data_IF_502682180796
#
_entry.id   IF_502682180796
#
_cell.length_a   1.000
_cell.length_b   1.000
_cell.length_c   1.000
_cell.angle_alpha   90.00
_cell.angle_beta   90.00
_cell.angle_gamma   90.00
#
_symmetry.space_group_name_H-M   'P 1'
#
loop_
_entity.id
_entity.type
_entity.pdbx_description
1 polymer ?
#
# COMPACT_ATOMS: atom_id res chain seq x y z
N UNK A 1 -1.88 23.07 -15.12
CA UNK A 1 -3.02 22.41 -14.27
C UNK A 1 -3.71 21.17 -14.64
N UNK A 2 -4.27 20.35 -13.79
CA UNK A 2 -4.64 18.97 -14.05
C UNK A 2 -6.36 18.97 -14.46
N UNK A 3 -6.05 18.63 -15.55
CA UNK A 3 -7.77 18.36 -16.14
C UNK A 3 -8.87 17.84 -15.53
N UNK A 4 -10.03 18.25 -15.55
CA UNK A 4 -11.08 18.03 -14.24
C UNK A 4 -11.36 16.84 -15.45
N UNK A 5 -11.79 15.50 -14.25
CA UNK A 5 -12.64 14.19 -14.69
C UNK A 5 -13.44 14.50 -15.36
N UNK A 6 -14.17 13.98 -16.50
CA UNK A 6 -15.62 13.44 -16.92
C UNK A 6 -16.60 13.01 -15.50
N UNK A 7 -17.89 13.65 -14.79
CA UNK A 7 -18.09 13.52 -13.64
C UNK A 7 -19.15 12.13 -14.43
N UNK A 8 -19.48 12.38 -15.55
CA UNK A 8 -20.92 11.06 -15.73
C UNK A 8 -21.96 12.01 -15.25
N UNK A 9 -22.00 12.87 -14.81
CA UNK A 9 -23.45 13.93 -14.06
C UNK A 9 -24.59 13.38 -15.02
N UNK A 10 -24.67 12.82 -15.98
CA UNK A 10 -25.68 12.57 -17.09
C UNK A 10 -26.68 10.93 -16.58
N UNK A 11 -25.62 10.54 -15.55
CA UNK A 11 -25.95 8.96 -15.05
C UNK A 11 -26.78 8.80 -13.98
N UNK A 12 -26.90 10.32 -13.30
CA UNK A 12 -27.37 10.90 -12.01
C UNK A 12 -26.78 9.64 -10.70
N UNK A 13 -25.56 8.96 -10.77
CA UNK A 13 -25.12 8.52 -10.10
C UNK A 13 -25.29 9.28 -8.25
N UNK A 14 -25.28 10.35 -8.36
CA UNK A 14 -24.50 11.37 -6.96
C UNK A 14 -26.26 11.76 -6.55
N UNK A 15 -27.13 10.71 -7.13
CA UNK A 15 -29.03 10.77 -6.51
C UNK A 15 -28.69 9.47 -4.88
N UNK A 16 -27.92 8.12 -5.69
CA UNK A 16 -28.26 6.93 -5.26
C UNK A 16 -27.18 7.16 -3.61
N UNK A 17 -27.77 6.41 -2.89
CA UNK A 17 -27.47 6.07 -1.43
C UNK A 17 -26.66 4.66 -1.10
N UNK A 18 -25.88 4.28 -0.68
CA UNK A 18 -24.53 5.42 -0.76
C UNK A 18 -24.13 5.56 -2.67
N UNK A 19 -23.17 6.51 -2.51
CA UNK A 19 -23.52 6.97 -4.20
C UNK A 19 -22.33 6.47 -4.90
N UNK A 20 -22.83 5.79 -6.13
CA UNK A 20 -22.12 4.99 -7.86
C UNK A 20 -20.80 5.60 -7.71
N UNK A 21 -19.57 6.02 -6.78
CA UNK A 21 -18.56 6.68 -6.69
C UNK A 21 -17.40 5.84 -6.63
N UNK A 22 -16.30 5.14 -7.25
CA UNK A 22 -15.83 6.66 -8.06
C UNK A 22 -16.74 6.06 -9.68
N UNK A 23 -16.84 6.92 -10.56
CA UNK A 23 -18.10 6.81 -11.79
C UNK A 23 -16.89 6.14 -12.90
N UNK A 24 -17.36 5.62 -13.80
CA UNK A 24 -16.72 4.45 -14.94
C UNK A 24 -15.83 5.82 -15.18
N UNK A 25 -15.35 6.73 -15.64
CA UNK A 25 -14.28 7.85 -16.50
C UNK A 25 -13.64 7.77 -15.28
N UNK A 26 -13.83 7.84 -14.46
CA UNK A 26 -12.59 7.89 -13.11
C UNK A 26 -12.44 6.56 -12.96
N UNK A 27 -12.89 5.58 -12.94
CA UNK A 27 -12.46 4.35 -12.25
C UNK A 27 -11.21 3.78 -13.29
N UNK A 28 -11.78 4.23 -14.87
CA UNK A 28 -10.51 3.79 -16.13
C UNK A 28 -9.45 4.41 -15.92
N UNK A 29 -9.20 5.38 -15.66
CA UNK A 29 -7.85 5.89 -14.58
C UNK A 29 -6.82 5.16 -13.90
N UNK A 30 -7.70 3.93 -13.24
CA UNK A 30 -6.97 3.26 -12.48
C UNK A 30 -7.52 2.80 -10.66
N UNK A 31 -6.66 2.09 -9.76
CA UNK A 31 -7.31 1.96 -8.69
C UNK A 31 -7.17 3.07 -7.85
N UNK A 32 -8.32 3.50 -6.97
CA UNK A 32 -8.31 4.17 -6.16
C UNK A 32 -9.58 3.88 -4.76
N UNK A 33 -9.39 4.34 -3.93
CA UNK A 33 -9.83 4.54 -2.30
C UNK A 33 -10.78 5.62 -2.60
N UNK A 34 -12.02 6.13 -2.19
CA UNK A 34 -13.08 6.67 -2.54
C UNK A 34 -13.95 6.98 -0.77
N UNK A 35 -14.16 8.11 -0.45
CA UNK A 35 -14.57 8.50 0.51
C UNK A 35 -15.87 9.73 0.21
N UNK A 36 -17.46 9.72 1.01
CA UNK A 36 -18.46 10.69 0.84
C UNK A 36 -18.51 10.94 2.22
N UNK A 37 -19.65 12.42 2.10
CA UNK A 37 -20.01 13.27 2.62
C UNK A 37 -21.54 13.71 2.25
N UNK A 38 -22.19 13.37 2.64
CA UNK A 38 -23.76 13.89 2.21
C UNK A 38 -24.76 14.88 3.28
N UNK A 39 -25.08 15.86 2.87
CA UNK A 39 -26.16 16.67 3.17
C UNK A 39 -27.22 17.22 2.29
N UNK A 40 -28.48 17.55 2.94
CA UNK A 40 -29.43 18.44 2.46
C UNK A 40 -30.18 19.34 3.74
N UNK A 41 -30.56 20.48 2.57
CA UNK A 41 -31.28 21.38 2.95
C UNK A 41 -32.42 21.93 2.89
N UNK A 42 -33.82 22.19 3.00
CA UNK A 42 -34.74 22.42 2.59
C UNK A 42 -35.09 24.14 2.74
N UNK A 43 -35.59 24.61 1.39
CA UNK A 43 -36.16 25.73 1.06
C UNK A 43 -37.11 26.36 0.90
N UNK A 44 -37.60 27.46 0.28
CA UNK A 44 -39.06 27.88 0.04
C UNK A 44 -39.19 26.96 -1.98
N UNK A 45 -37.82 26.34 -2.32
CA UNK A 45 -37.61 25.99 -3.39
C UNK A 45 -37.69 24.76 -3.70
N UNK A 46 -37.52 23.95 -2.47
CA UNK A 46 -37.90 22.67 -2.39
C UNK A 46 -36.13 21.99 -1.52
N UNK A 47 -36.33 20.88 -1.65
CA UNK A 47 -34.40 20.06 -1.32
C UNK A 47 -33.33 20.30 -1.57
N UNK A 48 -32.38 21.47 -1.65
CA UNK A 48 -31.25 20.73 -1.73
C UNK A 48 -30.14 20.31 -1.52
N UNK A 49 -29.85 19.58 -2.09
CA UNK A 49 -28.97 18.04 -2.31
C UNK A 49 -27.04 18.70 -2.22
N UNK A 50 -26.65 18.34 -1.34
CA UNK A 50 -25.43 18.32 -1.38
C UNK A 50 -24.13 16.84 -1.14
N UNK A 51 -23.39 16.80 -1.81
CA UNK A 51 -22.51 15.16 -2.20
C UNK A 51 -21.21 16.12 -2.24
N UNK A 52 -20.29 15.82 -1.05
CA UNK A 52 -18.92 15.72 -1.26
C UNK A 52 -17.77 14.62 -1.59
N UNK A 53 -17.60 14.09 -2.77
CA UNK A 53 -16.88 12.63 -2.79
C UNK A 53 -15.49 13.05 -2.67
N UNK A 54 -14.11 12.43 -2.64
CA UNK A 54 -13.14 12.69 -2.71
C UNK A 54 -12.37 11.03 -2.77
N UNK A 55 -11.48 11.08 -3.79
CA UNK A 55 -10.87 9.80 -4.53
C UNK A 55 -9.57 10.00 -4.35
N UNK A 56 -8.44 9.42 -3.53
CA UNK A 56 -7.39 8.65 -4.21
C UNK A 56 -6.67 8.28 -4.70
N UNK A 57 -5.39 8.33 -5.20
CA UNK A 57 -4.98 6.93 -6.36
C UNK A 57 -4.04 6.57 -5.74
N UNK A 58 -4.20 5.22 -5.90
CA UNK A 58 -2.80 4.26 -5.27
C UNK A 58 -1.62 4.82 -5.37
N UNK A 59 -1.60 4.60 -7.00
CA UNK A 59 -0.20 4.92 -7.31
C UNK A 59 0.44 6.04 -7.08
N UNK A 60 0.07 6.54 -7.16
CA UNK A 60 1.01 8.09 -6.60
C UNK A 60 0.43 9.44 -5.31
N UNK A 61 -0.51 8.61 -4.74
CA UNK A 61 -1.60 8.83 -4.05
C UNK A 61 -2.00 10.76 -3.62
N UNK A 62 -2.34 11.20 -5.34
CA UNK A 62 -2.73 12.32 -5.63
C UNK A 62 -4.50 12.06 -5.38
N UNK A 63 -4.93 13.19 -4.70
CA UNK A 63 -6.38 13.28 -4.76
C UNK A 63 -6.87 14.42 -5.60
N UNK A 64 -8.35 13.81 -5.72
CA UNK A 64 -9.44 14.57 -6.05
C UNK A 64 -10.76 14.75 -5.56
N UNK A 65 -10.86 16.01 -4.91
CA UNK A 65 -12.18 16.01 -4.33
C UNK A 65 -13.27 16.88 -5.68
N UNK A 66 -14.87 16.13 -5.51
CA UNK A 66 -15.44 16.56 -6.05
C UNK A 66 -16.30 17.05 -4.91
N UNK A 67 -17.66 18.28 -5.43
CA UNK A 67 -18.52 19.05 -4.71
C UNK A 67 -19.64 19.00 -4.98
N UNK A 68 -20.59 18.31 -5.53
CA UNK A 68 -22.33 18.24 -6.10
C UNK A 68 -23.34 18.70 -5.53
N UNK A 69 -24.11 19.61 -6.11
CA UNK A 69 -24.71 20.38 -5.59
C UNK A 69 -26.11 20.07 -6.38
N UNK A 70 -27.08 19.14 -6.22
CA UNK A 70 -28.30 19.41 -6.79
C UNK A 70 -29.79 20.06 -6.50
N UNK A 71 -30.77 20.35 -6.50
CA UNK A 71 -32.22 20.25 -6.37
C UNK A 71 -33.15 19.03 -6.18
N UNK A 72 -33.57 18.32 -5.71
CA UNK A 72 -34.28 17.61 -5.37
C UNK A 72 -35.26 16.73 -6.49
N UNK A 73 -36.50 18.07 -7.10
CA UNK A 73 -37.30 17.88 -7.65
C UNK A 73 -36.70 17.70 -9.49
N UNK A 74 -35.33 18.25 -9.19
CA UNK A 74 -35.26 18.37 -10.88
C UNK A 74 -33.42 18.09 -10.52
N UNK A 75 -32.91 16.69 -10.43
CA UNK A 75 -31.43 16.68 -10.27
C UNK A 75 -30.84 16.44 -11.50
N UNK A 76 -31.06 16.32 -12.56
CA UNK A 76 -30.85 16.68 -13.57
C UNK A 76 -30.23 17.72 -14.41
N UNK A 77 -31.52 18.84 -14.10
CA UNK A 77 -31.05 19.75 -14.63
C UNK A 77 -30.44 21.16 -13.70
N UNK A 78 -30.57 20.53 -12.78
CA UNK A 78 -30.27 21.55 -11.50
C UNK A 78 -28.42 21.12 -11.13
N UNK A 79 -27.96 19.89 -11.20
CA UNK A 79 -26.93 19.84 -10.98
C UNK A 79 -25.75 20.54 -11.09
N UNK A 80 -24.70 20.89 -10.17
CA UNK A 80 -23.73 21.85 -10.45
C UNK A 80 -22.59 21.04 -9.59
N UNK A 81 -21.42 21.06 -10.67
CA UNK A 81 -20.31 20.06 -9.72
C UNK A 81 -19.05 20.71 -10.05
N UNK A 82 -18.09 20.68 -8.78
CA UNK A 82 -17.07 21.52 -8.49
C UNK A 82 -15.83 20.25 -8.17
N UNK A 83 -14.34 20.39 -8.80
CA UNK A 83 -13.48 19.45 -9.01
C UNK A 83 -12.47 20.48 -8.05
N UNK A 84 -11.81 19.76 -7.16
CA UNK A 84 -10.10 20.43 -6.70
C UNK A 84 -9.41 19.11 -7.16
N UNK A 85 -8.34 19.41 -7.79
CA UNK A 85 -7.24 18.27 -7.55
C UNK A 85 -5.86 18.59 -6.51
N UNK A 86 -5.37 17.80 -5.98
CA UNK A 86 -4.30 17.92 -4.91
C UNK A 86 -3.36 16.92 -5.51
N UNK A 87 -1.95 17.43 -5.98
CA UNK A 87 -0.98 17.04 -5.84
C UNK A 87 -0.76 15.46 -5.08
N UNK A 88 -0.18 14.30 -5.72
CA UNK A 88 0.80 13.93 -4.28
C UNK A 88 1.61 14.20 -3.31
N UNK A 89 1.56 13.46 -2.40
CA UNK A 89 2.43 13.90 -0.93
C UNK A 89 3.53 14.10 -1.29
N UNK A 90 4.10 15.81 -1.10
CA UNK A 90 5.73 16.10 -0.63
C UNK A 90 6.47 15.22 -0.83
N UNK A 91 7.77 14.71 -1.62
CA UNK A 91 9.04 13.75 -1.15
C UNK A 91 9.32 14.65 0.11
N UNK A 92 9.83 13.02 0.82
CA UNK A 92 10.35 13.46 2.20
C UNK A 92 11.73 13.56 1.85
N UNK A 93 12.49 14.57 2.80
CA UNK A 93 14.20 14.34 2.74
C UNK A 93 14.58 13.12 3.66
N UNK A 94 15.78 12.94 3.96
CA UNK A 94 16.50 11.94 4.44
C UNK A 94 16.26 12.11 5.96
N UNK A 95 16.11 13.27 6.20
CA UNK A 95 15.79 13.61 8.03
C UNK A 95 14.46 13.16 8.01
N UNK A 96 13.80 13.23 7.29
CA UNK A 96 12.11 13.33 7.51
C UNK A 96 11.88 11.77 7.93
N UNK A 97 12.68 11.02 6.64
CA UNK A 97 12.91 9.87 6.80
C UNK A 97 13.20 8.83 7.42
N UNK A 98 14.53 9.14 8.49
CA UNK A 98 15.29 9.19 9.54
C UNK A 98 13.99 9.00 10.83
N UNK A 99 13.30 10.23 10.79
CA UNK A 99 12.79 10.48 12.04
C UNK A 99 11.35 9.92 11.93
N UNK A 100 10.80 9.20 10.82
CA UNK A 100 9.92 8.39 10.75
C UNK A 100 9.92 6.71 10.88
N UNK A 101 11.67 6.64 10.50
CA UNK A 101 11.73 5.45 10.86
C UNK A 101 12.21 4.84 12.21
N UNK A 102 12.96 6.34 13.01
CA UNK A 102 13.48 6.18 14.38
C UNK A 102 11.56 6.24 15.10
N UNK A 103 10.56 6.68 14.34
CA UNK A 103 9.32 6.37 15.12
C UNK A 103 8.80 5.29 15.05
N UNK A 104 8.32 5.13 13.90
CA UNK A 104 7.23 3.65 13.15
C UNK A 104 7.98 2.29 13.55
N UNK A 105 9.37 2.80 12.71
CA UNK A 105 9.96 1.21 11.70
C UNK A 105 10.24 0.07 13.36
N UNK A 106 11.17 0.67 14.23
CA UNK A 106 11.15 -0.77 15.40
C UNK A 106 9.85 -1.23 15.74
N UNK A 107 8.53 -0.66 15.93
CA UNK A 107 7.63 -0.88 16.36
C UNK A 107 6.76 -1.96 15.48
N UNK A 108 6.80 -1.33 14.26
CA UNK A 108 6.23 -2.56 13.54
C UNK A 108 6.26 -3.84 13.02
N UNK A 109 7.78 -4.30 13.04
CA UNK A 109 8.96 -4.81 12.84
C UNK A 109 8.66 -5.88 14.33
N UNK A 110 8.81 -5.24 15.33
CA UNK A 110 8.42 -5.61 16.68
C UNK A 110 6.72 -6.44 17.01
N UNK A 111 5.73 -6.02 16.42
CA UNK A 111 4.38 -6.28 16.46
C UNK A 111 4.60 -7.48 15.34
N UNK A 112 5.45 -7.27 14.27
CA UNK A 112 5.08 -8.65 12.95
C UNK A 112 6.13 -9.44 13.74
N UNK A 113 7.10 -9.17 14.78
CA UNK A 113 7.55 -10.54 14.83
C UNK A 113 7.06 -11.11 16.07
N UNK A 114 5.79 -10.19 16.87
CA UNK A 114 5.23 -11.14 17.93
C UNK A 114 4.16 -11.53 17.94
N UNK A 115 3.39 -11.73 16.27
CA UNK A 115 1.96 -12.02 15.57
C UNK A 115 2.82 -13.76 15.19
N UNK A 116 4.09 -14.02 15.20
CA UNK A 116 4.79 -15.45 14.16
C UNK A 116 3.80 -16.25 14.79
N UNK A 117 3.44 -17.41 14.18
CA UNK A 117 2.64 -18.57 14.37
C UNK A 117 1.37 -18.20 14.94
N UNK A 118 0.82 -16.79 14.43
CA UNK A 118 -0.91 -16.79 14.48
C UNK A 118 -1.43 -16.44 13.12
N UNK A 119 -2.63 -16.39 12.94
CA UNK A 119 -3.58 -15.78 11.95
C UNK A 119 -4.11 -14.16 12.08
N UNK A 120 -3.87 -13.69 11.78
CA UNK A 120 -4.30 -12.07 11.61
C UNK A 120 -5.25 -11.98 10.66
N UNK A 121 -6.52 -11.80 11.32
CA UNK A 121 -7.69 -10.74 10.28
C UNK A 121 -7.97 -12.20 9.14
N UNK A 122 -8.60 -11.92 8.51
CA UNK A 122 -8.97 -13.15 7.46
C UNK A 122 -7.93 -14.09 6.70
N UNK A 123 -6.07 -13.84 7.21
CA UNK A 123 -5.15 -14.42 7.18
C UNK A 123 -4.30 -14.73 5.78
N UNK A 124 -5.08 -13.35 5.13
CA UNK A 124 -4.50 -12.61 3.59
C UNK A 124 -2.61 -11.64 4.02
N UNK A 125 -2.04 -11.76 3.13
CA UNK A 125 -0.78 -11.08 3.72
C UNK A 125 -1.10 -9.14 3.95
N UNK A 126 -1.79 -9.08 2.55
CA UNK A 126 -2.39 -7.08 3.02
C UNK A 126 -3.43 -6.91 3.81
N UNK A 127 -4.09 -7.78 4.83
CA UNK A 127 -4.71 -7.67 6.29
C UNK A 127 -3.96 -8.14 7.17
N UNK A 128 -2.74 -8.45 7.31
CA UNK A 128 -1.69 -8.50 7.86
C UNK A 128 -0.83 -7.02 8.09
N UNK A 129 -0.49 -6.29 6.87
CA UNK A 129 0.18 -4.90 7.40
C UNK A 129 -1.02 -3.72 7.28
N UNK A 130 -2.33 -4.20 7.20
CA UNK A 130 -3.17 -3.19 7.61
C UNK A 130 -3.92 -3.23 9.11
N UNK A 131 -3.99 -4.48 9.40
CA UNK A 131 -3.85 -4.38 10.81
C UNK A 131 -2.64 -3.94 12.28
N UNK A 132 -1.40 -4.02 11.14
CA UNK A 132 -0.02 -3.51 11.90
C UNK A 132 -0.12 -2.64 11.85
N UNK A 133 -0.44 -1.44 10.52
CA UNK A 133 -0.72 -0.31 10.85
C UNK A 133 -2.02 0.06 11.68
N UNK A 134 -3.01 -0.56 11.54
CA UNK A 134 -3.88 -0.08 12.39
C UNK A 134 -4.12 0.45 14.20
N UNK A 135 -3.16 -0.91 14.17
CA UNK A 135 -2.61 -1.18 15.69
C UNK A 135 -2.00 -0.03 16.15
N UNK A 136 -0.83 0.16 15.44
CA UNK A 136 0.52 1.33 15.73
C UNK A 136 -0.52 2.13 16.00
N UNK A 137 -1.10 2.95 14.92
CA UNK A 137 -1.85 4.13 15.01
C UNK A 137 -2.67 4.04 16.35
N UNK A 138 -3.16 3.40 16.38
CA UNK A 138 -4.39 3.21 17.77
C UNK A 138 -3.56 3.60 18.86
N UNK A 139 -2.39 2.71 19.46
CA UNK A 139 -1.39 2.96 20.16
C UNK A 139 -0.86 4.04 20.28
N UNK A 140 -0.55 4.79 19.43
CA UNK A 140 -0.31 6.36 18.89
C UNK A 140 -1.01 7.28 19.61
N UNK A 141 -1.71 7.20 18.89
CA UNK A 141 -3.34 8.31 19.13
C UNK A 141 -3.67 8.05 20.78
N UNK A 142 -3.44 7.08 21.42
CA UNK A 142 -3.86 6.89 22.81
C UNK A 142 -3.08 7.47 23.91
N UNK A 143 -1.55 7.67 22.81
CA UNK A 143 -0.51 8.67 23.97
C UNK A 143 -0.47 9.77 23.29
N UNK A 144 -1.43 10.14 22.27
CA UNK A 144 -1.70 11.96 22.30
C UNK A 144 -0.33 12.29 20.90
N UNK A 145 0.17 11.34 20.41
CA UNK A 145 1.20 11.18 19.27
C UNK A 145 0.42 10.61 18.37
N UNK A 146 1.09 11.21 16.88
CA UNK A 146 0.71 10.62 15.60
C UNK A 146 0.91 9.60 15.40
N UNK A 147 0.06 9.16 14.78
CA UNK A 147 -0.06 7.43 14.37
C UNK A 147 0.68 7.59 12.87
N UNK A 148 1.38 6.37 12.56
CA UNK A 148 1.63 5.89 10.81
C UNK A 148 0.44 5.88 10.01
N UNK A 149 0.73 6.44 9.02
CA UNK A 149 -0.82 6.69 7.94
C UNK A 149 -1.11 4.97 7.48
N UNK A 150 -1.97 4.63 7.25
CA UNK A 150 -2.53 3.80 6.84
C UNK A 150 -2.41 3.12 5.63
N UNK A 151 -2.60 2.06 5.14
CA UNK A 151 -2.17 1.30 3.85
C UNK A 151 -3.35 2.24 2.86
N UNK A 152 -2.73 2.63 1.72
CA UNK A 152 -3.85 3.05 0.98
C UNK A 152 -3.36 2.64 -0.59
N UNK A 153 -4.24 0.92 -0.51
CA UNK A 153 -4.06 -0.04 -1.75
C UNK A 153 -2.78 -0.45 -1.29
N UNK A 154 -1.69 -0.48 -2.46
CA UNK A 154 -0.71 -1.45 -2.30
C UNK A 154 0.55 -0.28 -1.60
N UNK A 155 0.09 0.70 -1.51
CA UNK A 155 1.58 1.96 -0.85
C UNK A 155 1.14 1.96 0.85
N UNK A 156 2.46 1.97 1.15
CA UNK A 156 2.78 1.59 2.75
C UNK A 156 2.94 2.46 3.31
N UNK A 157 3.00 3.63 2.82
CA UNK A 157 4.43 4.90 3.08
C UNK A 157 5.19 5.93 2.34
N UNK A 158 6.27 6.20 2.54
CA UNK A 158 6.98 6.73 1.41
C UNK A 158 7.71 5.63 0.52
N UNK A 159 7.90 5.60 -0.50
CA UNK A 159 8.73 4.61 -1.51
C UNK A 159 9.86 4.95 -1.33
N UNK A 160 10.96 4.44 -0.70
CA UNK A 160 12.22 4.41 -0.79
C UNK A 160 13.07 3.25 -1.59
N UNK A 161 13.26 2.60 -2.60
CA UNK A 161 13.00 1.36 -3.32
C UNK A 161 11.86 1.48 -4.13
N UNK A 162 12.31 1.55 -5.62
CA UNK A 162 11.48 0.56 -6.92
C UNK A 162 12.13 0.20 -7.36
N UNK A 163 12.25 -1.13 -7.62
CA UNK A 163 12.86 -2.04 -8.64
C UNK A 163 11.55 -3.14 -9.60
N UNK A 164 12.34 -3.12 -10.93
CA UNK A 164 11.49 -3.42 -12.03
C UNK A 164 12.39 -4.32 -12.42
N UNK A 165 12.46 -5.82 -12.15
CA UNK A 165 13.16 -6.99 -12.84
C UNK A 165 12.40 -7.66 -14.46
N UNK A 166 13.21 -6.98 -15.31
CA UNK A 166 12.63 -7.80 -16.33
C UNK A 166 13.72 -9.08 -17.63
N UNK A 167 15.09 -9.37 -16.10
CA UNK A 167 15.56 -10.41 -16.74
C UNK A 167 16.43 -10.38 -15.55
N UNK A 168 17.32 -12.15 -15.14
CA UNK A 168 18.38 -12.10 -14.77
C UNK A 168 19.71 -10.89 -14.47
N UNK A 169 19.82 -10.18 -13.50
CA UNK A 169 20.85 -9.35 -13.54
C UNK A 169 21.18 -9.02 -11.64
N UNK A 170 22.28 -8.34 -11.36
CA UNK A 170 22.69 -8.63 -9.96
C UNK A 170 21.90 -7.13 -9.92
N UNK A 171 21.36 -6.83 -8.26
CA UNK A 171 20.47 -6.15 -8.37
C UNK A 171 21.56 -5.44 -6.74
N UNK A 172 22.21 -5.71 -6.32
CA UNK A 172 23.48 -5.49 -5.61
C UNK A 172 23.74 -4.34 -4.76
N UNK A 173 23.88 -4.18 -3.56
CA UNK A 173 23.51 -3.23 -3.23
C UNK A 173 22.56 -2.08 -3.32
N UNK A 174 21.61 -2.31 -4.10
CA UNK A 174 20.45 -1.57 -3.78
C UNK A 174 19.55 -1.44 -2.08
N UNK A 175 19.68 -1.93 -1.66
CA UNK A 175 19.01 -2.18 -0.22
C UNK A 175 19.86 -1.62 0.71
N UNK A 176 21.39 -1.13 0.46
CA UNK A 176 22.37 -0.20 1.25
C UNK A 176 21.84 0.80 0.46
N UNK A 177 21.99 1.22 -0.69
CA UNK A 177 21.86 2.59 -1.26
C UNK A 177 20.60 3.42 -1.33
N UNK A 178 19.71 2.54 -0.75
CA UNK A 178 17.61 2.73 -0.50
C UNK A 178 18.05 3.05 0.88
N UNK A 179 18.47 2.51 1.94
CA UNK A 179 19.15 2.93 3.34
C UNK A 179 17.54 2.05 3.73
N UNK A 180 17.40 0.83 3.03
CA UNK A 180 16.62 0.02 3.78
C UNK A 180 16.73 -0.58 5.51
N UNK A 181 15.56 -0.67 5.96
CA UNK A 181 16.07 -0.95 7.43
C UNK A 181 14.47 -1.80 8.08
N UNK A 182 14.95 -2.15 9.19
CA UNK A 182 14.23 -3.08 9.90
C UNK A 182 13.07 -2.19 9.82
N UNK A 183 11.86 -2.87 9.80
CA UNK A 183 10.47 -2.05 9.94
C UNK A 183 9.95 -1.60 8.53
N UNK A 184 10.68 -1.23 7.75
CA UNK A 184 10.17 -0.95 6.30
C UNK A 184 9.48 -2.38 5.91
N UNK A 185 8.46 -1.89 4.59
CA UNK A 185 6.98 -2.88 4.46
C UNK A 185 7.88 -3.37 2.87
N UNK A 186 8.43 -4.02 2.55
CA UNK A 186 8.24 -4.80 1.31
C UNK A 186 6.89 -5.02 0.15
N UNK A 187 6.62 -4.19 -0.99
CA UNK A 187 5.56 -5.18 -1.59
C UNK A 187 6.11 -5.83 -2.94
N UNK A 188 5.74 -6.63 -3.04
CA UNK A 188 6.31 -6.95 -4.39
C UNK A 188 4.44 -7.64 -5.34
N UNK A 189 4.95 -7.42 -6.86
CA UNK A 189 3.83 -7.54 -7.65
C UNK A 189 4.71 -8.56 -8.74
N UNK A 190 4.15 -9.71 -9.03
CA UNK A 190 4.42 -10.75 -10.34
C UNK A 190 6.09 -10.74 -10.00
N UNK A 191 6.14 -11.51 -8.81
CA UNK A 191 7.76 -11.14 -8.79
C UNK A 191 8.09 -12.83 -8.99
N UNK A 192 9.28 -12.84 -9.17
CA UNK A 192 9.72 -14.51 -9.54
C UNK A 192 11.56 -14.21 -8.90
N UNK A 193 11.65 -15.31 -8.07
CA UNK A 193 13.04 -15.83 -7.65
C UNK A 193 13.55 -17.14 -7.95
N UNK A 194 14.44 -17.28 -8.32
CA UNK A 194 15.07 -18.22 -8.66
C UNK A 194 16.02 -18.73 -7.41
N UNK A 195 15.86 -19.28 -6.48
CA UNK A 195 16.21 -19.93 -5.33
C UNK A 195 17.29 -20.51 -5.33
N UNK A 196 18.56 -20.53 -5.28
CA UNK A 196 19.42 -21.98 -5.42
C UNK A 196 19.65 -22.40 -4.23
N UNK A 197 19.10 -23.59 -3.76
CA UNK A 197 19.44 -23.93 -2.32
C UNK A 197 20.60 -25.07 -2.60
N UNK A 198 22.22 -24.39 -2.26
CA UNK A 198 23.18 -24.88 -2.20
C UNK A 198 23.11 -26.29 -0.72
N UNK A 199 22.51 -27.46 -1.31
CA UNK A 199 22.21 -28.54 -0.28
C UNK A 199 23.87 -28.96 -0.28
N UNK A 200 24.02 -28.69 0.99
CA UNK A 200 25.60 -30.03 1.18
C UNK A 200 25.51 -31.15 1.13
N UNK A 201 24.16 -31.73 0.30
CA UNK A 201 24.14 -33.23 0.10
C UNK A 201 25.33 -33.96 -0.64
N UNK A 202 26.29 -33.34 -0.03
CA UNK A 202 27.52 -34.57 0.05
C UNK A 202 27.23 -36.15 -0.15
N UNK A 203 27.18 -36.68 -1.16
CA UNK A 203 27.25 -37.72 -1.39
C UNK A 203 28.43 -38.62 -2.25
N UNK A 204 29.27 -39.55 -1.22
CA UNK A 204 30.08 -40.20 -1.89
C UNK A 204 29.69 -41.32 -3.27
N UNK A 205 29.90 -40.76 -4.13
CA UNK A 205 29.20 -42.08 -5.71
C UNK A 205 30.82 -42.06 -5.99
N UNK A 206 31.43 -42.98 -6.07
CA UNK A 206 32.95 -43.31 -7.08
C UNK A 206 33.88 -42.85 -6.71
N UNK A 207 34.34 -42.02 -5.39
CA UNK A 207 35.03 -41.24 -5.06
C UNK A 207 34.97 -39.96 -5.42
N UNK A 208 33.74 -39.20 -6.31
CA UNK A 208 33.67 -38.27 -6.48
C UNK A 208 32.39 -37.68 -5.23
N UNK A 209 33.10 -36.58 -5.22
CA UNK A 209 31.74 -35.66 -4.21
C UNK A 209 30.84 -34.60 -5.37
N UNK A 210 29.55 -35.46 -5.62
CA UNK A 210 28.63 -34.28 -5.91
C UNK A 210 27.73 -33.43 -5.37
N UNK A 211 27.88 -32.62 -5.54
CA UNK A 211 26.78 -31.08 -4.96
C UNK A 211 25.56 -31.28 -5.73
N UNK A 212 24.67 -31.80 -4.93
CA UNK A 212 23.10 -31.81 -5.37
C UNK A 212 22.23 -30.26 -4.72
N UNK A 213 22.69 -29.56 -5.84
CA UNK A 213 21.72 -28.06 -5.82
C UNK A 213 20.56 -28.41 -5.84
N UNK A 214 19.13 -27.57 -5.28
CA UNK A 214 17.80 -28.02 -5.53
C UNK A 214 17.52 -26.23 -6.19
N UNK A 215 16.93 -25.84 -7.01
CA UNK A 215 16.09 -25.09 -7.32
C UNK A 215 14.66 -25.22 -6.97
N UNK A 216 14.20 -23.80 -6.32
CA UNK A 216 12.89 -23.60 -5.67
C UNK A 216 12.36 -22.41 -6.38
N UNK A 217 11.61 -22.19 -6.86
CA UNK A 217 11.30 -21.47 -8.47
C UNK A 217 9.98 -20.43 -7.06
N UNK A 218 9.81 -19.70 -7.04
CA UNK A 218 9.19 -19.18 -6.00
C UNK A 218 8.09 -17.42 -6.73
N UNK A 219 7.02 -17.89 -7.07
CA UNK A 219 6.47 -17.24 -8.03
C UNK A 219 4.77 -16.80 -7.24
N UNK A 220 4.89 -15.33 -6.81
CA UNK A 220 4.26 -14.19 -6.12
C UNK A 220 3.26 -13.35 -7.07
N UNK A 221 1.88 -13.36 -7.14
CA UNK A 221 1.62 -13.13 -8.16
C UNK A 221 1.13 -11.11 -7.41
N UNK A 222 1.03 -11.26 -6.33
CA UNK A 222 1.27 -10.25 -5.24
C UNK A 222 1.17 -10.56 -3.86
N UNK A 223 2.13 -10.03 -3.03
CA UNK A 223 2.55 -10.47 -1.60
C UNK A 223 3.17 -8.85 -0.71
N UNK A 224 3.10 -8.77 -0.10
CA UNK A 224 3.35 -7.93 1.43
C UNK A 224 4.01 -8.39 2.39
N UNK A 225 5.54 -7.81 3.11
CA UNK A 225 5.91 -8.59 4.22
C UNK A 225 6.30 -7.04 5.52
N UNK A 226 6.63 -7.32 6.40
CA UNK A 226 7.51 -6.51 7.29
C UNK A 226 9.12 -6.80 7.14
N UNK A 227 9.88 -6.03 6.68
CA UNK A 227 11.21 -6.15 7.10
C UNK A 227 11.66 -6.47 7.86
N UNK A 228 11.62 -7.70 8.82
CA UNK A 228 12.90 -7.77 10.29
C UNK A 228 14.50 -7.68 9.75
N UNK A 229 15.24 -7.90 8.91
CA UNK A 229 16.41 -8.18 9.10
C UNK A 229 17.27 -8.16 8.00
N UNK A 230 18.20 -7.67 7.42
CA UNK A 230 19.26 -7.25 6.48
C UNK A 230 20.40 -8.16 6.24
N UNK A 231 20.45 -9.35 5.53
CA UNK A 231 22.08 -9.57 5.45
C UNK A 231 22.46 -9.58 3.98
N UNK A 232 23.19 -8.31 3.45
CA UNK A 232 23.48 -8.08 2.09
C UNK A 232 22.64 -7.65 1.68
N UNK A 233 22.38 -8.58 0.60
CA UNK A 233 21.10 -8.30 -0.08
C UNK A 233 19.45 -9.62 0.18
N UNK A 234 20.10 -10.42 0.53
CA UNK A 234 18.81 -11.34 1.31
C UNK A 234 17.84 -9.89 2.09
N UNK A 235 16.80 -9.78 2.36
CA UNK A 235 15.60 -9.07 2.86
C UNK A 235 15.18 -10.29 3.89
N UNK A 236 15.23 -10.03 5.07
CA UNK A 236 14.59 -11.37 6.21
C UNK A 236 13.10 -10.43 6.15
N UNK A 237 12.31 -11.26 6.39
CA UNK A 237 10.64 -10.93 6.48
C UNK A 237 9.92 -11.74 7.02
N UNK A 238 8.46 -10.83 8.19
CA UNK A 238 7.99 -11.58 8.45
C UNK A 238 6.62 -11.18 7.44
N UNK A 239 5.91 -11.66 7.39
CA UNK A 239 5.20 -11.89 6.08
C UNK A 239 3.88 -13.08 6.48
N UNK A 240 2.55 -12.56 6.54
CA UNK A 240 1.76 -13.68 6.65
C UNK A 240 0.98 -14.28 4.70
N UNK A 241 0.61 -15.39 4.95
CA UNK A 241 0.33 -16.06 3.54
C UNK A 241 1.59 -16.26 2.36
N UNK A 242 2.40 -16.46 2.76
CA UNK A 242 3.71 -16.41 2.13
C UNK A 242 3.80 -18.18 2.29
N UNK A 243 5.05 -18.67 2.55
CA UNK A 243 5.43 -20.27 2.48
C UNK A 243 4.42 -20.78 3.75
N UNK A 244 3.78 -20.31 4.14
CA UNK A 244 2.92 -20.85 5.43
C UNK A 244 1.63 -19.98 5.11
N UNK A 245 0.55 -21.34 4.03
CA UNK A 245 -0.63 -20.33 4.25
C UNK A 245 -1.61 -20.25 5.38
N UNK A 246 -2.53 -18.82 5.37
CA UNK A 246 -3.14 -18.06 6.72
C UNK A 246 -2.14 -17.97 7.81
N UNK A 247 -0.66 -18.39 7.93
CA UNK A 247 -0.45 -17.87 9.13
C UNK A 247 0.99 -17.04 9.04
N UNK A 248 1.15 -16.20 10.05
CA UNK A 248 2.09 -15.69 9.52
C UNK A 248 3.30 -16.40 10.35
N UNK A 249 4.23 -16.11 9.42
CA UNK A 249 5.84 -16.85 9.65
C UNK A 249 7.19 -16.07 9.14
N UNK A 250 8.37 -16.13 9.62
CA UNK A 250 9.27 -15.81 8.95
C UNK A 250 9.69 -16.17 7.22
N UNK A 251 10.04 -15.07 6.63
CA UNK A 251 10.47 -15.28 5.31
C UNK A 251 11.78 -15.26 4.80
N UNK A 252 12.84 -15.45 3.49
CA UNK A 252 13.69 -14.44 3.09
C UNK A 252 13.37 -14.41 1.83
N UNK A 253 13.94 -13.24 1.30
CA UNK A 253 14.05 -12.77 -0.22
C UNK A 253 15.53 -12.20 -0.72
N UNK A 254 16.25 -13.07 -1.59
CA UNK A 254 17.46 -12.62 -2.12
C UNK A 254 17.36 -11.48 -3.64
N UNK A 255 17.95 -10.15 -3.23
CA UNK A 255 17.55 -9.74 -4.55
C UNK A 255 17.90 -10.12 -5.73
N UNK A 256 19.19 -10.87 -5.29
CA UNK A 256 20.06 -11.11 -6.51
C UNK A 256 19.10 -12.39 -7.20
N UNK A 257 18.26 -13.47 -6.69
CA UNK A 257 17.55 -14.37 -7.00
C UNK A 257 16.39 -13.73 -7.64
N UNK A 258 15.98 -12.31 -7.64
CA UNK A 258 15.09 -12.18 -8.72
C UNK A 258 15.29 -11.95 -10.06
N UNK A 259 14.18 -12.47 -10.62
CA UNK A 259 14.54 -12.67 -11.97
C UNK A 259 13.41 -11.69 -13.08
N UNK A 260 12.20 -11.73 -12.44
CA UNK A 260 11.05 -10.87 -13.07
C UNK A 260 10.25 -10.61 -12.00
N UNK A 261 9.38 -9.21 -12.42
CA UNK A 261 8.64 -8.53 -11.42
C UNK A 261 8.87 -7.65 -11.23
N UNK A 262 8.00 -6.76 -10.16
CA UNK A 262 8.26 -5.23 -9.62
C UNK A 262 8.35 -5.69 -7.86
N UNK A 263 9.55 -5.23 -7.43
CA UNK A 263 9.90 -5.09 -5.67
C UNK A 263 9.78 -3.50 -5.63
N UNK A 264 8.95 -2.84 -4.70
CA UNK A 264 9.19 -2.14 -3.36
C UNK A 264 8.84 -1.83 -2.17
N UNK A 265 9.46 -0.77 -1.84
CA UNK A 265 9.95 -0.95 -0.15
C UNK A 265 9.68 0.47 -0.03
N UNK A 266 8.86 0.26 1.04
CA UNK A 266 8.23 1.53 1.87
C UNK A 266 8.17 1.87 3.23
N UNK A 267 8.74 2.98 3.59
CA UNK A 267 9.02 3.51 4.54
C UNK A 267 7.79 3.88 6.17
N UNK A 268 7.52 3.38 6.57
CA UNK A 268 6.59 3.65 6.96
C UNK A 268 6.68 5.04 7.80
N UNK A 269 5.44 6.13 7.81
CA UNK A 269 5.48 7.56 7.78
C UNK A 269 4.17 8.03 8.88
N UNK A 270 4.05 9.40 8.88
CA UNK A 270 2.76 9.98 9.66
C UNK A 270 1.83 9.81 8.83
N UNK A 271 0.99 9.97 9.77
CA UNK A 271 -0.71 10.32 8.80
C UNK A 271 -0.41 11.89 8.28
N UNK A 272 0.27 12.76 9.04
CA UNK A 272 -0.12 14.15 8.49
C UNK A 272 0.79 14.24 6.96
N UNK A 273 1.82 13.08 6.23
CA UNK A 273 1.90 13.00 4.97
C UNK A 273 1.12 12.89 4.08
N UNK A 274 0.17 11.66 4.91
CA UNK A 274 -0.74 11.12 3.80
C UNK A 274 -2.11 10.44 4.82
N UNK A 275 -2.95 11.96 5.27
CA UNK A 275 -3.89 11.96 6.04
C UNK A 275 -4.87 10.98 5.74
N UNK A 276 -6.02 10.81 6.94
CA UNK A 276 -6.93 9.97 6.54
C UNK A 276 -8.11 10.41 5.46
N UNK A 277 -8.70 9.62 4.28
CA UNK A 277 -9.49 10.04 3.18
C UNK A 277 -10.66 10.54 3.68
N UNK A 278 -10.76 12.23 4.24
CA UNK A 278 -12.30 12.39 4.60
C UNK A 278 -13.01 13.43 3.73
N UNK A 279 -14.07 13.59 3.47
CA UNK A 279 -14.98 14.02 2.86
C UNK A 279 -15.42 15.15 3.16
N UNK A 280 -14.19 16.69 2.97
CA UNK A 280 -14.82 17.67 3.17
C UNK A 280 -14.24 18.45 2.26
N UNK A 281 -14.73 19.79 2.18
CA UNK A 281 -14.40 20.75 0.62
C UNK A 281 -12.83 21.63 1.15
N UNK A 282 -12.51 21.48 2.48
CA UNK A 282 -11.45 22.30 3.09
C UNK A 282 -10.58 22.22 2.62
#
# INVERSE_FOLDING_TARGET
>A
MQKNFDLDLGSLWYTKMPPAFPVPSMRAKGPSTSSYSYCWERDFGGTRKTLLTVIRWTHDLSMTKVHIKWKEPDPRGTVVAEQKHFPPPTALSREQLDAAHRQYGPNIATWSNASVGTTVGDGECWTFIDSALKDLASTYHSHGKEGPMLSQGRSHGACILSLEASAPGSRSGMLQLADVRRGDILQMKSAHFKIVEEVAATRQEWGKWTKRGGEKNVRLANHTAVITGLNGDVLEVVEQNGEVPHAVSEGKYDLAEMQEGTLQIFRVIGESWCPPLQASWD
#
